data_IF_278946825662
#
_entry.id   IF_278946825662
#
_cell.length_a   1.000
_cell.length_b   1.000
_cell.length_c   1.000
_cell.angle_alpha   90.00
_cell.angle_beta   90.00
_cell.angle_gamma   90.00
#
_symmetry.space_group_name_H-M   'P 1'
#
loop_
_entity.id
_entity.type
_entity.pdbx_description
1 polymer ?
#
# COMPACT_ATOMS: atom_id res chain seq x y z
N UNK A 1 -40.59 0.64 4.71
CA UNK A 1 -39.93 -0.85 3.90
C UNK A 1 -39.06 -0.29 2.47
N UNK A 2 -38.41 1.14 2.95
CA UNK A 2 -37.56 1.41 1.58
C UNK A 2 -35.94 1.31 2.31
N UNK A 3 -35.65 1.47 3.71
CA UNK A 3 -33.88 1.57 3.90
C UNK A 3 -33.63 0.51 4.00
N UNK A 4 -34.13 -0.90 4.25
CA UNK A 4 -33.61 -2.25 4.47
C UNK A 4 -32.85 -2.36 2.41
N UNK A 5 -33.90 -2.19 1.44
CA UNK A 5 -33.40 -2.39 0.29
C UNK A 5 -32.03 -2.03 -0.27
N UNK A 6 -32.23 -0.60 0.26
CA UNK A 6 -30.82 -0.07 -0.38
C UNK A 6 -29.55 -0.40 0.60
N UNK A 7 -29.85 -0.54 1.69
CA UNK A 7 -28.48 -1.64 2.78
C UNK A 7 -28.21 -2.35 1.72
N UNK A 8 -29.12 -3.46 1.54
CA UNK A 8 -28.28 -4.89 0.41
C UNK A 8 -28.11 -4.50 -0.96
N UNK A 9 -28.68 -3.37 -1.64
CA UNK A 9 -27.99 -2.80 -2.77
C UNK A 9 -26.48 -2.23 -3.03
N UNK A 10 -26.35 -1.96 -1.79
CA UNK A 10 -25.25 -1.19 -1.33
C UNK A 10 -24.27 -2.13 -0.95
N UNK A 11 -24.55 -3.38 0.02
CA UNK A 11 -23.85 -4.40 0.34
C UNK A 11 -23.38 -5.48 -0.77
N UNK A 12 -24.41 -5.22 -2.02
CA UNK A 12 -23.90 -5.89 -2.74
C UNK A 12 -23.31 -5.71 -3.93
N UNK A 13 -23.56 -4.16 -4.39
CA UNK A 13 -21.90 -3.31 -5.06
C UNK A 13 -20.72 -3.18 -4.49
N UNK A 14 -20.55 -3.35 -3.19
CA UNK A 14 -19.48 -3.68 -3.08
C UNK A 14 -18.69 -5.05 -2.34
N UNK A 15 -19.88 -6.21 -2.15
CA UNK A 15 -19.07 -7.42 -2.55
C UNK A 15 -19.15 -7.66 -4.04
N UNK A 16 -19.42 -7.14 -4.90
CA UNK A 16 -19.58 -7.22 -6.02
C UNK A 16 -17.73 -6.66 -6.42
N UNK A 17 -18.02 -5.31 -5.96
CA UNK A 17 -16.34 -4.55 -6.65
C UNK A 17 -15.30 -5.43 -5.78
N UNK A 18 -15.31 -5.82 -4.59
CA UNK A 18 -14.34 -6.80 -4.16
C UNK A 18 -13.70 -8.04 -5.24
N UNK A 19 -14.62 -8.85 -5.80
CA UNK A 19 -13.76 -9.62 -6.71
C UNK A 19 -13.14 -8.65 -7.95
N UNK A 20 -13.72 -7.71 -8.41
CA UNK A 20 -13.31 -6.96 -9.71
C UNK A 20 -11.70 -6.45 -9.25
N UNK A 21 -11.58 -6.55 -7.75
CA UNK A 21 -10.16 -5.99 -7.39
C UNK A 21 -9.19 -7.08 -7.32
N UNK A 22 -9.14 -8.48 -7.60
CA UNK A 22 -8.30 -9.68 -7.60
C UNK A 22 -7.17 -9.09 -8.71
N UNK A 23 -5.94 -8.94 -8.06
CA UNK A 23 -4.61 -8.62 -9.00
C UNK A 23 -4.21 -9.89 -9.94
N UNK A 24 -5.00 -10.54 -10.85
CA UNK A 24 -5.19 -11.45 -12.14
C UNK A 24 -4.23 -11.11 -12.35
N UNK A 25 -2.95 -11.86 -12.58
CA UNK A 25 -1.58 -12.05 -13.28
C UNK A 25 -0.87 -11.00 -13.16
N UNK A 26 -0.63 -10.60 -12.13
CA UNK A 26 0.48 -9.37 -12.27
C UNK A 26 1.44 -10.64 -11.52
N UNK A 27 2.74 -11.08 -12.48
CA UNK A 27 3.84 -11.44 -12.46
C UNK A 27 5.37 -11.21 -11.94
N UNK A 28 5.33 -9.57 -11.59
CA UNK A 28 6.59 -9.08 -10.47
C UNK A 28 6.39 -9.58 -9.28
N UNK A 29 7.81 -9.82 -8.59
CA UNK A 29 7.71 -9.93 -7.39
C UNK A 29 7.30 -9.10 -6.37
N UNK A 30 7.15 -9.13 -5.12
CA UNK A 30 6.38 -8.95 -4.12
C UNK A 30 7.07 -7.27 -4.12
N UNK A 31 8.34 -7.22 -3.93
CA UNK A 31 9.60 -6.00 -4.23
C UNK A 31 9.40 -5.31 -4.88
N UNK A 32 8.76 -5.88 -5.97
CA UNK A 32 9.29 -5.11 -7.49
C UNK A 32 7.66 -4.20 -7.84
N UNK A 33 6.73 -5.13 -7.02
CA UNK A 33 5.35 -4.69 -6.60
C UNK A 33 5.34 -3.40 -5.80
N UNK A 34 6.02 -3.23 -4.48
CA UNK A 34 6.11 -2.62 -3.50
C UNK A 34 6.83 -0.89 -4.72
N UNK A 35 7.93 -1.05 -4.80
CA UNK A 35 8.69 -0.48 -5.63
C UNK A 35 7.98 0.25 -6.99
N UNK A 36 7.38 -0.73 -7.73
CA UNK A 36 6.03 0.09 -8.33
C UNK A 36 5.02 1.30 -7.92
N UNK A 37 4.30 0.86 -7.00
CA UNK A 37 3.57 1.16 -5.96
C UNK A 37 3.98 2.58 -5.42
N UNK A 38 5.28 2.75 -5.08
CA UNK A 38 5.87 3.99 -4.16
C UNK A 38 6.69 4.76 -5.57
N UNK A 39 6.16 4.29 -7.37
CA UNK A 39 6.99 5.20 -7.77
C UNK A 39 5.57 5.89 -9.02
N UNK A 40 5.68 6.42 -9.41
CA UNK A 40 4.98 7.10 -10.48
C UNK A 40 3.54 6.30 -10.87
N UNK A 41 3.53 5.12 -11.24
CA UNK A 41 3.05 4.16 -11.69
C UNK A 41 1.36 3.94 -10.48
N UNK A 42 2.32 4.23 -9.55
CA UNK A 42 1.26 4.08 -8.20
C UNK A 42 0.18 5.40 -7.80
N UNK A 43 0.94 5.96 -8.08
CA UNK A 43 -0.02 7.42 -8.27
C UNK A 43 -1.45 6.90 -9.52
N UNK A 44 -1.31 5.99 -10.24
CA UNK A 44 -2.27 6.05 -11.44
C UNK A 44 -2.97 4.57 -11.00
N UNK A 45 -2.30 3.63 -10.30
CA UNK A 45 -2.51 2.11 -10.45
C UNK A 45 -2.45 1.84 -8.84
N UNK A 46 -1.93 2.70 -7.89
CA UNK A 46 -1.88 2.29 -6.59
C UNK A 46 -2.84 1.44 -6.55
N UNK A 47 -4.37 1.53 -6.08
CA UNK A 47 -5.15 0.52 -5.58
C UNK A 47 -4.57 -1.10 -6.02
N UNK A 48 -4.92 -1.38 -7.71
CA UNK A 48 -4.54 -2.75 -8.32
C UNK A 48 -3.09 -2.98 -7.69
N UNK A 49 -2.21 -2.12 -7.89
CA UNK A 49 -0.59 -2.68 -7.18
C UNK A 49 -0.50 -3.25 -5.70
N UNK A 50 -1.43 -2.25 -4.46
CA UNK A 50 -1.56 -2.41 -3.39
C UNK A 50 -2.23 -3.95 -3.15
N UNK A 51 -3.92 -3.89 -3.98
CA UNK A 51 -3.88 -5.29 -3.89
C UNK A 51 -3.51 -6.92 -4.25
N UNK A 52 -2.50 -6.25 -5.49
CA UNK A 52 -1.72 -7.68 -5.92
C UNK A 52 -0.44 -7.71 -4.82
N UNK A 53 0.28 -6.62 -3.88
CA UNK A 53 1.39 -6.89 -3.44
C UNK A 53 0.51 -7.63 -1.88
N UNK A 54 -0.84 -7.34 -1.70
CA UNK A 54 -1.39 -8.26 0.11
C UNK A 54 -2.01 -9.82 -0.91
N UNK A 55 -2.16 -10.15 -2.12
CA UNK A 55 -2.59 -11.03 -2.89
C UNK A 55 -1.20 -11.81 -2.41
N UNK A 56 0.21 -11.26 -3.62
CA UNK A 56 1.36 -12.18 -3.20
C UNK A 56 1.75 -12.78 -1.56
N UNK A 57 1.92 -11.38 -0.37
CA UNK A 57 1.80 -11.50 1.18
C UNK A 57 0.99 -13.04 1.37
N UNK A 58 0.33 -12.94 1.16
CA UNK A 58 -0.60 -14.16 1.30
C UNK A 58 -0.50 -15.79 1.11
N UNK A 59 0.35 -15.85 -0.25
CA UNK A 59 0.84 -16.91 -0.57
C UNK A 59 2.38 -17.24 -0.29
N UNK A 60 3.64 -16.37 0.40
CA UNK A 60 4.76 -16.38 1.01
C UNK A 60 4.84 -17.50 1.68
N UNK A 61 5.88 -18.29 1.45
CA UNK A 61 6.47 -19.26 3.02
C UNK A 61 7.08 -18.23 3.91
N UNK A 62 7.36 -18.98 4.92
CA UNK A 62 7.94 -18.11 6.25
C UNK A 62 9.02 -17.92 6.09
N UNK A 63 10.19 -18.19 4.99
CA UNK A 63 11.43 -17.61 4.75
C UNK A 63 11.02 -16.36 4.04
N UNK A 64 10.03 -16.73 3.05
CA UNK A 64 10.16 -15.58 2.07
C UNK A 64 9.49 -14.25 2.46
N UNK A 65 8.75 -14.79 3.68
CA UNK A 65 7.91 -13.74 4.36
C UNK A 65 8.90 -13.06 5.73
N UNK A 66 9.70 -13.78 6.01
CA UNK A 66 10.95 -12.51 6.89
C UNK A 66 11.94 -11.76 5.75
N UNK A 67 12.55 -12.42 4.84
CA UNK A 67 12.95 -11.74 3.49
C UNK A 67 12.24 -10.34 3.04
N UNK A 68 11.28 -10.75 2.99
CA UNK A 68 10.11 -9.77 2.88
C UNK A 68 9.98 -8.32 3.88
N UNK A 69 9.68 -8.83 5.04
CA UNK A 69 10.08 -8.24 6.04
C UNK A 69 11.34 -7.23 6.35
N UNK A 70 12.21 -8.31 6.35
CA UNK A 70 13.41 -7.36 6.38
C UNK A 70 13.49 -6.35 5.13
N UNK A 71 13.25 -6.61 4.08
CA UNK A 71 13.59 -5.46 2.74
C UNK A 71 12.47 -4.49 3.26
N UNK A 72 11.38 -4.17 3.65
CA UNK A 72 10.54 -3.35 4.04
C UNK A 72 11.39 -2.47 4.92
N UNK A 73 12.07 -2.91 6.37
CA UNK A 73 12.89 -2.27 6.86
C UNK A 73 14.44 -1.64 6.39
N UNK A 74 14.81 -2.73 6.00
CA UNK A 74 15.82 -1.74 5.17
C UNK A 74 15.99 -0.88 3.84
N UNK A 75 15.23 -1.40 3.15
CA UNK A 75 14.84 -0.65 2.24
C UNK A 75 14.22 0.55 1.78
N UNK A 76 13.38 0.49 2.76
CA UNK A 76 11.82 0.90 2.73
C UNK A 76 11.49 2.19 3.79
N UNK A 77 12.17 1.72 5.10
CA UNK A 77 12.53 2.63 6.18
C UNK A 77 13.19 3.88 5.83
N UNK A 78 12.47 5.12 6.62
CA UNK A 78 13.42 6.36 6.74
C UNK A 78 14.23 6.50 7.55
N UNK A 79 15.88 7.19 6.88
CA UNK A 79 17.09 7.25 7.99
C UNK A 79 16.46 8.22 8.98
N UNK A 80 16.31 7.64 10.37
CA UNK A 80 15.94 8.36 11.10
C UNK A 80 16.70 9.19 11.75
N UNK A 81 18.50 9.65 11.61
CA UNK A 81 19.31 10.35 11.62
C UNK A 81 18.57 11.76 10.92
N UNK A 82 18.10 11.52 9.36
CA UNK A 82 17.88 12.54 8.74
C UNK A 82 16.38 12.81 9.27
N UNK A 83 15.77 12.50 9.82
CA UNK A 83 14.50 12.87 9.88
C UNK A 83 14.52 13.61 11.53
N UNK A 84 15.47 13.04 12.03
CA UNK A 84 15.15 13.87 13.67
C UNK A 84 15.92 15.18 13.15
N UNK A 85 16.87 15.19 11.69
CA UNK A 85 17.77 16.39 11.53
C UNK A 85 16.77 17.40 11.23
N UNK A 86 16.16 17.26 10.07
CA UNK A 86 14.87 18.17 9.33
C UNK A 86 13.59 18.26 10.15
N UNK A 87 13.72 17.55 11.96
CA UNK A 87 12.56 17.74 12.50
C UNK A 87 13.16 18.85 13.45
N UNK A 88 14.20 18.79 13.47
CA UNK A 88 15.08 20.21 14.56
C UNK A 88 14.80 20.96 13.58
N UNK A 89 15.71 21.11 12.41
CA UNK A 89 15.33 22.37 11.56
C UNK A 89 14.09 22.97 11.21
N UNK A 90 12.77 22.58 11.29
CA UNK A 90 11.89 22.61 11.61
C UNK A 90 11.25 23.39 12.48
N UNK A 91 11.58 22.83 13.89
CA UNK A 91 11.43 23.07 15.19
C UNK A 91 12.23 24.90 15.43
N UNK A 92 13.35 24.82 14.76
CA UNK A 92 14.00 26.29 14.85
C UNK A 92 13.75 26.84 13.93
N UNK A 93 13.27 27.09 13.06
CA UNK A 93 12.61 27.99 12.07
C UNK A 93 11.39 26.93 11.14
N UNK A 94 10.12 27.13 11.43
CA UNK A 94 9.14 26.95 11.11
C UNK A 94 8.90 27.24 9.98
N UNK A 95 8.48 26.83 9.00
CA UNK A 95 8.35 27.32 7.19
C UNK A 95 6.98 27.73 7.42
N UNK A 96 6.94 28.99 7.31
CA UNK A 96 5.30 29.77 7.31
C UNK A 96 4.64 28.55 6.05
N UNK A 97 3.73 28.02 6.42
CA UNK A 97 2.63 27.59 5.58
C UNK A 97 1.73 28.70 5.52
N UNK A 98 1.70 28.85 4.10
CA UNK A 98 0.88 30.36 3.65
C UNK A 98 -0.19 29.76 2.78
#
# INVERSE_FOLDING_TARGET
MQHSQFLGDLLSALFDRRNALGGENDTRTIIDLCRALLSPEGEVSGLSLASSVLARDRTLASDQKLGFFTFLNEELEFDAATVASLAAEYASAPSQWR
#
